data_IF_880558593429
#
_entry.id   IF_880558593429
#
_cell.length_a   1.000
_cell.length_b   1.000
_cell.length_c   1.000
_cell.angle_alpha   90.00
_cell.angle_beta   90.00
_cell.angle_gamma   90.00
#
_symmetry.space_group_name_H-M   'P 1'
#
loop_
_entity.id
_entity.type
_entity.pdbx_description
1 polymer ?
#
# COMPACT_ATOMS: atom_id res chain seq x y z
N UNK A 1 25.61 -44.45 -4.25
CA UNK A 1 24.65 -45.09 -2.89
C UNK A 1 23.85 -44.12 -3.36
N UNK A 2 22.85 -43.58 -3.93
CA UNK A 2 21.57 -42.90 -3.81
C UNK A 2 20.97 -42.99 -3.47
N UNK A 3 20.65 -41.66 -2.63
CA UNK A 3 19.66 -40.99 -1.57
C UNK A 3 18.46 -40.52 -2.12
N UNK A 4 17.55 -41.01 -2.14
CA UNK A 4 15.91 -40.46 -2.76
C UNK A 4 15.58 -39.97 -1.94
N UNK A 5 15.55 -38.07 -2.11
CA UNK A 5 14.73 -37.20 -1.14
C UNK A 5 13.03 -37.28 -2.07
N UNK A 6 12.18 -37.42 -1.40
CA UNK A 6 11.18 -37.22 -2.10
C UNK A 6 10.35 -36.14 -1.31
N UNK A 7 10.25 -35.35 -2.54
CA UNK A 7 9.57 -33.52 -2.29
C UNK A 7 8.11 -33.77 -3.40
N UNK A 8 7.28 -34.42 -2.49
CA UNK A 8 5.57 -34.26 -2.68
C UNK A 8 5.42 -32.33 -2.07
N UNK A 9 5.36 -31.99 -3.65
CA UNK A 9 4.56 -30.13 -3.60
C UNK A 9 3.62 -30.34 -4.33
N UNK A 10 2.59 -29.97 -3.30
CA UNK A 10 1.04 -29.92 -4.19
C UNK A 10 0.49 -28.51 -5.10
N UNK A 11 0.53 -29.18 -5.92
CA UNK A 11 -0.29 -28.35 -7.49
C UNK A 11 -1.16 -27.18 -6.79
N UNK A 12 -0.77 -25.79 -6.24
CA UNK A 12 -2.04 -25.15 -6.08
C UNK A 12 -3.03 -24.50 -7.42
N UNK A 13 -3.92 -25.29 -7.69
CA UNK A 13 -5.12 -24.90 -8.76
C UNK A 13 -5.77 -23.50 -8.32
N UNK A 14 -5.54 -22.42 -9.45
CA UNK A 14 -5.78 -21.23 -9.65
C UNK A 14 -7.73 -21.43 -9.80
N UNK A 15 -8.48 -21.16 -8.31
CA UNK A 15 -9.47 -21.31 -8.46
C UNK A 15 -9.44 -19.76 -9.28
N UNK A 16 -10.25 -19.62 -10.73
CA UNK A 16 -11.14 -18.67 -11.04
C UNK A 16 -12.38 -18.04 -10.44
N UNK A 17 -12.41 -17.12 -9.80
CA UNK A 17 -13.15 -16.46 -9.02
C UNK A 17 -14.45 -16.36 -9.37
N UNK A 18 -15.33 -17.03 -9.14
CA UNK A 18 -16.74 -17.11 -9.56
C UNK A 18 -17.34 -15.73 -8.84
N UNK A 19 -17.55 -14.82 -10.08
CA UNK A 19 -19.07 -13.78 -10.16
C UNK A 19 -20.02 -14.50 -9.08
N UNK A 20 -20.39 -14.74 -7.39
CA UNK A 20 -21.52 -15.32 -7.19
C UNK A 20 -22.19 -14.08 -6.94
N UNK A 21 -23.06 -14.61 -7.58
CA UNK A 21 -24.72 -13.30 -7.61
C UNK A 21 -25.61 -13.93 -6.01
N UNK A 22 -25.25 -12.94 -5.17
CA UNK A 22 -25.86 -13.66 -3.85
C UNK A 22 -27.25 -12.60 -3.92
N UNK A 23 -28.39 -14.11 -3.73
CA UNK A 23 -29.63 -13.85 -3.91
C UNK A 23 -30.16 -12.66 -2.58
N UNK A 24 -30.73 -11.72 -2.55
CA UNK A 24 -31.06 -10.93 -1.59
C UNK A 24 -32.29 -11.78 -0.73
N UNK A 25 -31.40 -11.45 1.01
CA UNK A 25 -32.82 -11.20 1.91
C UNK A 25 -33.41 -10.50 2.13
N UNK A 26 -34.51 -10.23 1.50
CA UNK A 26 -35.78 -8.74 2.15
C UNK A 26 -35.84 -8.94 3.62
N UNK A 27 -34.93 -7.46 3.86
CA UNK A 27 -35.72 -7.57 5.18
C UNK A 27 -37.05 -6.74 4.63
N UNK A 28 -38.15 -7.25 5.47
CA UNK A 28 -39.57 -6.28 5.40
C UNK A 28 -39.37 -5.42 7.06
N UNK A 29 -39.12 -4.47 6.55
CA UNK A 29 -39.34 -3.35 7.34
C UNK A 29 -40.91 -3.01 7.74
N UNK A 30 -41.56 -3.29 9.08
CA UNK A 30 -42.80 -2.67 9.50
C UNK A 30 -42.42 -1.74 9.94
N UNK A 31 -43.55 -0.78 9.62
CA UNK A 31 -43.90 1.06 10.95
C UNK A 31 -43.47 1.84 9.82
N UNK A 32 -44.17 2.88 9.96
CA UNK A 32 -45.66 3.22 9.81
C UNK A 32 -45.78 4.88 9.86
N UNK A 33 -47.03 5.38 9.10
CA UNK A 33 -47.76 6.50 9.07
C UNK A 33 -47.03 7.56 8.79
N UNK A 34 -47.22 8.44 7.36
CA UNK A 34 -46.69 9.73 7.04
C UNK A 34 -47.32 10.13 5.77
N UNK A 35 -47.93 10.58 5.65
CA UNK A 35 -48.65 10.92 4.02
C UNK A 35 -47.50 11.76 2.97
N UNK A 36 -47.33 11.35 2.07
CA UNK A 36 -46.39 11.72 1.02
C UNK A 36 -45.96 10.49 0.04
N UNK A 37 -46.48 10.81 -1.45
CA UNK A 37 -46.28 9.81 -2.29
C UNK A 37 -44.73 9.72 -2.76
N UNK A 38 -43.71 9.54 -1.87
CA UNK A 38 -42.96 9.10 -2.14
C UNK A 38 -42.48 7.90 -2.17
N UNK A 39 -42.88 7.80 -3.80
CA UNK A 39 -42.78 6.07 -4.15
C UNK A 39 -41.43 5.28 -3.24
N UNK A 40 -41.98 3.78 -2.85
CA UNK A 40 -40.79 3.41 -1.85
C UNK A 40 -39.57 2.94 -2.58
N UNK A 41 -38.53 3.30 -2.55
CA UNK A 41 -37.07 2.38 -3.10
C UNK A 41 -37.36 0.81 -3.11
N UNK A 42 -37.04 0.14 -3.64
CA UNK A 42 -36.84 -1.15 -4.05
C UNK A 42 -35.49 -1.69 -4.62
N UNK A 43 -34.26 -2.31 -4.13
CA UNK A 43 -33.03 -2.84 -4.82
C UNK A 43 -33.83 -4.15 -5.35
N UNK A 44 -33.56 -4.09 -6.72
CA UNK A 44 -34.08 -5.88 -7.31
C UNK A 44 -32.34 -6.68 -7.50
N UNK A 45 -31.45 -5.91 -7.84
CA UNK A 45 -29.58 -6.42 -7.86
C UNK A 45 -29.11 -5.34 -7.23
N UNK A 46 -28.00 -5.46 -6.81
CA UNK A 46 -26.59 -4.61 -6.37
C UNK A 46 -25.33 -5.96 -6.52
N UNK A 47 -25.04 -5.38 -7.63
CA UNK A 47 -23.66 -5.83 -7.65
C UNK A 47 -22.62 -4.72 -7.81
N UNK A 48 -20.77 -5.45 -6.72
CA UNK A 48 -19.77 -4.65 -7.00
C UNK A 48 -18.99 -5.21 -8.12
N UNK A 49 -18.07 -4.36 -8.83
CA UNK A 49 -16.89 -4.34 -9.78
C UNK A 49 -15.50 -3.78 -9.45
N UNK A 50 -14.79 -4.59 -9.71
CA UNK A 50 -13.37 -4.28 -9.32
C UNK A 50 -13.41 -4.34 -8.20
N UNK A 51 -12.47 -5.40 -7.37
CA UNK A 51 -12.06 -5.02 -6.20
C UNK A 51 -10.62 -4.67 -5.55
N UNK A 52 -10.28 -4.05 -6.40
CA UNK A 52 -8.84 -3.76 -6.42
C UNK A 52 -8.25 -2.80 -4.85
N UNK A 53 -7.65 -2.82 -4.01
CA UNK A 53 -7.52 -1.74 -3.16
C UNK A 53 -6.74 -0.51 -3.85
N UNK A 54 -7.66 0.57 -3.39
CA UNK A 54 -6.96 2.19 -3.59
C UNK A 54 -7.57 2.15 -5.41
N UNK A 55 -8.24 1.18 -5.65
CA UNK A 55 -8.64 1.66 -7.29
C UNK A 55 -10.25 1.96 -6.86
N UNK A 56 -10.79 2.88 -7.15
CA UNK A 56 -12.40 2.87 -7.66
C UNK A 56 -13.13 1.83 -7.75
N UNK A 57 -14.18 1.25 -6.97
CA UNK A 57 -15.16 0.11 -7.39
C UNK A 57 -15.94 0.53 -7.50
N UNK A 58 -17.03 -0.06 -8.83
CA UNK A 58 -17.86 0.44 -9.41
C UNK A 58 -19.16 -0.63 -8.51
N UNK A 59 -19.88 -0.28 -7.87
CA UNK A 59 -21.17 -0.33 -7.52
C UNK A 59 -22.45 0.27 -8.10
N UNK A 60 -22.89 -1.02 -8.87
CA UNK A 60 -24.19 -1.02 -9.39
C UNK A 60 -25.58 -1.52 -8.46
N UNK A 61 -26.66 -0.20 -8.80
CA UNK A 61 -27.61 -0.97 -7.90
C UNK A 61 -29.20 -0.78 -9.01
N UNK A 62 -29.55 -2.07 -9.19
CA UNK A 62 -30.82 -2.08 -9.82
C UNK A 62 -32.23 -2.17 -9.39
N UNK A 63 -33.03 -1.62 -9.47
CA UNK A 63 -34.10 -1.41 -8.98
C UNK A 63 -35.31 -0.02 -9.24
N UNK A 64 -36.06 0.30 -8.34
CA UNK A 64 -37.45 1.40 -8.98
C UNK A 64 -37.21 2.32 -7.76
N UNK A 65 -37.60 3.48 -8.11
CA UNK A 65 -37.56 5.08 -7.08
C UNK A 65 -35.93 5.18 -6.39
N UNK A 66 -35.04 4.99 -7.17
CA UNK A 66 -34.13 4.59 -6.30
C UNK A 66 -32.80 6.64 -6.39
N UNK A 67 -33.91 7.56 -7.20
CA UNK A 67 -33.37 8.84 -7.53
C UNK A 67 -32.33 9.71 -5.96
N UNK A 68 -33.12 9.02 -4.39
CA UNK A 68 -32.74 9.31 -3.46
C UNK A 68 -32.01 8.26 -2.44
N UNK A 69 -31.54 6.90 -3.20
CA UNK A 69 -30.53 6.16 -2.54
C UNK A 69 -29.51 6.58 -2.18
N UNK A 70 -28.88 6.03 -1.08
CA UNK A 70 -27.78 6.39 -0.68
C UNK A 70 -26.36 5.26 -0.21
N UNK A 71 -25.37 5.49 -0.60
CA UNK A 71 -24.38 4.19 -0.14
C UNK A 71 -23.60 4.71 1.12
N UNK A 72 -23.86 3.71 2.30
CA UNK A 72 -22.55 3.45 3.49
C UNK A 72 -21.70 2.29 3.43
N UNK A 73 -20.41 2.88 2.66
CA UNK A 73 -19.66 1.66 3.01
C UNK A 73 -18.43 2.16 4.08
N UNK A 74 -18.25 1.02 4.63
CA UNK A 74 -17.28 1.35 5.89
C UNK A 74 -15.82 0.68 5.63
N UNK A 75 -15.95 0.21 4.54
CA UNK A 75 -14.65 -0.63 3.81
C UNK A 75 -14.56 0.63 2.78
N UNK A 76 -14.83 1.09 2.58
CA UNK A 76 -14.59 2.17 1.34
C UNK A 76 -14.63 3.57 1.39
N UNK A 77 -13.83 4.34 0.84
CA UNK A 77 -13.56 6.21 0.75
C UNK A 77 -14.20 6.48 -0.66
N UNK A 78 -14.58 8.04 0.11
CA UNK A 78 -14.94 8.86 -1.42
C UNK A 78 -16.23 7.94 -1.87
N UNK A 79 -17.41 7.32 -1.42
CA UNK A 79 -18.42 7.03 -1.92
C UNK A 79 -19.18 8.21 -2.94
N UNK A 80 -19.65 8.10 -4.10
CA UNK A 80 -19.99 9.24 -4.85
C UNK A 80 -21.22 8.43 -5.85
N UNK A 81 -22.59 9.23 -5.59
CA UNK A 81 -23.20 8.93 -7.14
C UNK A 81 -22.78 9.44 -8.04
N UNK A 82 -22.66 8.03 -9.24
CA UNK A 82 -22.24 9.09 -10.34
C UNK A 82 -23.47 9.92 -11.38
N UNK A 83 -22.92 10.68 -12.09
CA UNK A 83 -23.91 11.53 -12.41
C UNK A 83 -23.79 11.54 -14.13
N UNK A 84 -22.61 11.45 -14.31
CA UNK A 84 -21.82 11.68 -16.02
C UNK A 84 -21.97 10.30 -16.65
N UNK A 85 -22.54 10.95 -17.93
CA UNK A 85 -22.34 9.15 -18.92
C UNK A 85 -21.08 8.96 -19.18
N UNK A 86 -20.80 7.59 -19.46
CA UNK A 86 -22.08 6.36 -19.59
C UNK A 86 -22.44 6.14 -18.47
N UNK A 87 -21.83 5.99 -17.25
CA UNK A 87 -22.10 5.76 -15.90
C UNK A 87 -23.25 6.44 -14.94
N UNK A 88 -23.97 7.13 -16.01
CA UNK A 88 -25.24 7.95 -14.82
C UNK A 88 -26.21 7.51 -14.21
N UNK A 89 -26.46 7.91 -13.00
CA UNK A 89 -27.29 7.38 -12.41
C UNK A 89 -29.18 7.74 -12.59
N UNK A 90 -29.70 6.80 -12.68
CA UNK A 90 -30.94 6.77 -12.98
C UNK A 90 -32.08 6.54 -12.07
N UNK A 91 -33.28 6.44 -11.59
CA UNK A 91 -34.22 6.09 -11.09
C UNK A 91 -34.37 4.55 -10.60
N UNK A 92 -33.88 4.17 -11.98
CA UNK A 92 -34.07 2.59 -11.84
C UNK A 92 -32.52 1.69 -12.07
N UNK A 93 -31.30 2.39 -12.13
CA UNK A 93 -30.26 1.97 -12.12
C UNK A 93 -29.47 3.20 -11.70
N UNK A 94 -28.65 3.14 -10.52
CA UNK A 94 -27.78 4.00 -9.55
C UNK A 94 -26.53 3.43 -9.74
N UNK A 95 -25.47 4.01 -9.75
CA UNK A 95 -24.23 3.99 -10.16
C UNK A 95 -23.38 4.89 -8.72
N UNK A 96 -22.72 3.85 -8.59
CA UNK A 96 -21.65 4.78 -7.16
C UNK A 96 -20.28 4.19 -7.23
N UNK A 97 -19.47 5.08 -7.32
CA UNK A 97 -17.80 4.83 -7.01
C UNK A 97 -17.80 5.32 -5.56
N UNK A 98 -16.88 4.03 -5.36
CA UNK A 98 -15.93 3.63 -4.00
C UNK A 98 -14.71 3.30 -3.85
N UNK A 99 -13.99 3.57 -3.10
CA UNK A 99 -12.38 3.41 -3.18
C UNK A 99 -12.31 2.65 -2.09
N UNK A 100 -12.06 1.31 -2.15
CA UNK A 100 -11.69 0.25 -0.90
C UNK A 100 -10.48 0.49 -0.05
N UNK A 101 -10.36 0.82 1.18
CA UNK A 101 -9.38 1.51 1.95
C UNK A 101 -9.79 0.64 3.47
N UNK A 102 -8.40 0.65 4.26
CA UNK A 102 -8.89 0.04 5.65
C UNK A 102 -8.78 -1.87 5.51
N UNK A 103 -10.38 -1.88 5.55
CA UNK A 103 -10.92 -3.18 5.63
C UNK A 103 -10.49 -4.08 4.42
N UNK A 104 -9.98 -5.46 4.27
CA UNK A 104 -10.15 -6.20 3.25
C UNK A 104 -11.61 -7.02 2.84
N UNK A 105 -12.58 -7.47 4.11
CA UNK A 105 -13.72 -7.47 3.94
C UNK A 105 -14.46 -6.71 4.86
N UNK A 106 -15.63 -6.00 3.88
CA UNK A 106 -16.73 -5.40 4.68
C UNK A 106 -17.69 -5.61 3.93
N UNK A 107 -18.91 -4.58 4.48
CA UNK A 107 -20.17 -4.74 3.75
C UNK A 107 -20.60 -3.31 2.88
N UNK A 108 -21.31 -3.24 2.14
CA UNK A 108 -21.75 -2.01 1.55
C UNK A 108 -22.97 -2.10 1.57
N UNK A 109 -23.79 -1.00 1.91
CA UNK A 109 -25.54 -0.45 2.25
C UNK A 109 -25.72 0.52 1.61
N UNK A 110 -26.68 -0.22 0.46
CA UNK A 110 -28.32 0.87 -0.22
C UNK A 110 -28.86 1.42 0.89
N UNK A 111 -29.07 2.69 1.26
CA UNK A 111 -29.84 2.89 2.55
C UNK A 111 -30.90 4.15 2.01
N UNK A 112 -32.01 4.14 2.10
CA UNK A 112 -33.44 5.14 1.33
C UNK A 112 -34.42 4.99 2.80
N UNK A 113 -34.36 6.37 2.99
CA UNK A 113 -34.82 7.26 3.90
C UNK A 113 -34.66 6.55 5.51
N UNK A 114 -33.72 6.62 5.38
CA UNK A 114 -32.87 5.93 7.10
C UNK A 114 -32.76 4.48 7.50
N UNK A 115 -33.29 4.05 6.27
CA UNK A 115 -33.12 2.20 6.41
C UNK A 115 -32.30 1.64 5.30
N UNK A 116 -31.75 0.25 5.87
CA UNK A 116 -30.65 -0.23 4.68
C UNK A 116 -31.49 -1.47 4.25
N UNK A 117 -31.96 -1.09 2.80
CA UNK A 117 -32.96 -1.42 1.50
C UNK A 117 -32.02 -2.70 1.05
N UNK A 118 -30.35 -2.38 1.14
CA UNK A 118 -30.08 -3.85 0.37
C UNK A 118 -28.38 -3.88 1.06
N UNK A 119 -27.89 -5.05 0.59
CA UNK A 119 -26.59 -4.96 0.95
C UNK A 119 -25.31 -5.88 0.31
N UNK A 120 -24.67 -5.65 0.40
CA UNK A 120 -23.59 -6.53 -0.86
C UNK A 120 -22.26 -6.19 0.06
N UNK A 121 -21.69 -7.85 0.03
CA UNK A 121 -20.56 -8.08 0.58
C UNK A 121 -19.16 -7.17 -0.46
N UNK A 122 -18.38 -6.66 -0.08
CA UNK A 122 -16.88 -6.02 -0.41
C UNK A 122 -15.82 -6.66 -0.11
N UNK A 123 -14.93 -7.53 -0.56
CA UNK A 123 -13.85 -8.45 -0.39
C UNK A 123 -13.21 -8.05 -1.24
N UNK A 124 -11.72 -7.53 -0.46
CA UNK A 124 -10.68 -6.98 -1.39
C UNK A 124 -9.10 -7.57 -1.01
N UNK A 125 -8.60 -7.97 -1.79
CA UNK A 125 -7.26 -8.69 -1.69
C UNK A 125 -6.00 -7.91 -0.95
N UNK A 126 -5.77 -8.09 -0.22
CA UNK A 126 -4.23 -7.14 0.38
C UNK A 126 -3.47 -6.88 -0.80
N UNK A 127 -2.94 -5.78 -0.89
CA UNK A 127 -2.19 -4.99 -1.95
C UNK A 127 -0.85 -5.59 -2.05
N UNK A 128 -0.63 -5.68 -3.27
CA UNK A 128 1.01 -5.99 -3.26
C UNK A 128 1.40 -5.56 -4.37
N UNK A 129 2.57 -4.51 -4.00
CA UNK A 129 3.85 -4.21 -4.89
C UNK A 129 4.69 -4.28 -5.10
N UNK A 130 5.66 -4.70 -6.52
CA UNK A 130 6.49 -5.46 -6.97
C UNK A 130 7.34 -3.78 -7.30
N UNK A 131 8.41 -3.96 -6.76
CA UNK A 131 9.79 -2.75 -7.45
C UNK A 131 10.57 -3.30 -8.02
N UNK A 132 11.10 -3.02 -8.89
CA UNK A 132 12.13 -3.61 -9.54
C UNK A 132 13.32 -2.61 -9.44
N UNK A 133 14.47 -2.70 -9.29
CA UNK A 133 15.51 -2.24 -8.65
C UNK A 133 16.91 -2.47 -9.37
N UNK A 134 18.06 -1.42 -9.82
CA UNK A 134 19.22 -1.81 -10.87
C UNK A 134 20.26 -1.02 -10.07
N UNK A 135 21.03 -1.53 -10.42
CA UNK A 135 22.19 -0.62 -10.64
C UNK A 135 23.40 -1.28 -9.54
N UNK A 136 23.79 0.10 -9.10
CA UNK A 136 24.60 -0.27 -7.47
C UNK A 136 26.15 -0.59 -7.86
N UNK A 137 26.95 -0.58 -7.15
CA UNK A 137 28.38 -1.02 -7.24
C UNK A 137 28.71 -2.08 -8.06
N UNK A 138 29.47 -2.01 -9.16
CA UNK A 138 29.74 -2.94 -10.62
C UNK A 138 28.28 -3.06 -11.28
N UNK A 139 27.88 -2.18 -11.04
CA UNK A 139 26.01 -2.89 -11.95
C UNK A 139 25.65 -4.28 -11.37
N UNK A 140 25.93 -4.65 -10.11
CA UNK A 140 25.64 -5.91 -9.59
C UNK A 140 23.89 -6.14 -9.10
N UNK A 141 23.44 -5.11 -8.80
CA UNK A 141 22.13 -5.06 -8.07
C UNK A 141 21.36 -5.18 -9.33
N UNK A 142 20.08 -6.32 -9.84
CA UNK A 142 19.54 -6.17 -10.84
C UNK A 142 18.32 -7.26 -9.87
N UNK A 143 16.83 -6.92 -9.26
CA UNK A 143 16.26 -7.95 -9.08
C UNK A 143 14.98 -6.79 -8.39
N UNK A 144 14.11 -7.64 -7.83
CA UNK A 144 12.70 -6.89 -7.40
C UNK A 144 12.66 -7.40 -5.49
N UNK A 145 11.94 -6.25 -5.59
CA UNK A 145 11.15 -6.30 -4.32
C UNK A 145 9.62 -6.38 -3.99
N UNK A 146 9.36 -7.18 -2.89
CA UNK A 146 7.49 -7.40 -3.03
C UNK A 146 7.50 -6.66 -1.60
N UNK A 147 6.53 -6.09 -1.38
CA UNK A 147 5.59 -5.63 -0.69
C UNK A 147 4.45 -6.41 -0.65
N UNK A 148 4.20 -6.65 0.59
CA UNK A 148 2.90 -7.37 0.90
C UNK A 148 2.38 -5.98 1.95
N UNK A 149 1.36 -5.44 1.60
CA UNK A 149 1.13 -3.97 2.02
C UNK A 149 -0.03 -4.37 3.10
N UNK A 150 0.00 -3.93 4.20
CA UNK A 150 -0.83 -3.95 5.38
C UNK A 150 -2.03 -2.75 5.75
N UNK A 151 -2.98 -2.57 4.49
CA UNK A 151 -4.18 -1.50 4.59
C UNK A 151 -5.51 -1.74 5.39
N UNK A 152 -5.37 -3.05 5.93
CA UNK A 152 -6.17 -3.09 7.17
C UNK A 152 -5.76 -2.20 8.71
N UNK A 153 -4.24 -2.34 8.50
CA UNK A 153 -3.22 -2.12 9.95
C UNK A 153 -3.16 -0.73 9.78
N UNK A 154 -2.55 -0.11 8.39
CA UNK A 154 -1.75 0.91 8.45
C UNK A 154 -2.52 1.54 7.13
N UNK A 155 -3.74 1.62 6.94
CA UNK A 155 -4.83 2.38 5.85
C UNK A 155 -4.07 4.21 5.07
N UNK A 156 -3.79 4.50 6.20
CA UNK A 156 -3.56 6.11 5.49
C UNK A 156 -2.10 6.10 5.04
N UNK A 157 -0.88 5.38 5.75
CA UNK A 157 -0.17 4.84 5.20
C UNK A 157 -0.26 4.09 3.82
N UNK A 158 -0.54 3.39 3.81
CA UNK A 158 -1.15 2.10 2.30
C UNK A 158 -1.59 3.12 1.47
N UNK A 159 -2.45 3.93 1.40
CA UNK A 159 -3.01 4.80 0.58
C UNK A 159 -2.13 5.72 -0.18
N UNK A 160 -1.48 6.45 1.31
CA UNK A 160 0.07 7.01 0.51
C UNK A 160 0.79 6.41 -0.07
N UNK A 161 1.58 5.44 0.20
CA UNK A 161 2.29 4.49 -0.74
C UNK A 161 1.81 4.38 -2.50
N UNK A 162 0.60 3.43 -2.10
CA UNK A 162 0.09 3.48 -3.27
C UNK A 162 -0.46 4.47 -4.41
N UNK A 163 -0.53 5.97 -3.42
CA UNK A 163 -0.99 6.90 -4.47
C UNK A 163 0.63 7.59 -5.31
N UNK A 164 1.58 7.09 -4.16
CA UNK A 164 3.28 7.76 -5.13
C UNK A 164 3.38 6.27 -6.19
N UNK A 165 2.94 5.38 -5.57
CA UNK A 165 3.00 3.88 -6.98
C UNK A 165 2.51 4.54 -8.12
N UNK A 166 1.00 4.58 -8.00
CA UNK A 166 0.57 5.15 -8.90
C UNK A 166 0.16 6.86 -9.41
N UNK A 167 1.14 7.70 -9.48
CA UNK A 167 1.27 8.36 -9.52
C UNK A 167 1.94 9.16 -11.10
N UNK A 168 1.87 8.31 -11.84
CA UNK A 168 2.42 7.52 -12.74
C UNK A 168 1.31 8.12 -14.14
N UNK A 169 2.19 8.20 -15.60
CA UNK A 169 1.08 7.70 -16.73
C UNK A 169 0.90 6.92 -17.37
N UNK A 170 2.01 5.49 -16.68
CA UNK A 170 1.49 4.53 -17.11
C UNK A 170 1.79 3.69 -15.76
N UNK A 171 1.28 2.22 -15.49
CA UNK A 171 1.67 1.42 -14.34
C UNK A 171 2.39 1.25 -13.69
N UNK A 172 3.56 1.38 -14.25
CA UNK A 172 5.19 0.83 -13.66
C UNK A 172 6.16 2.48 -13.75
N UNK A 173 5.41 3.38 -13.90
CA UNK A 173 5.87 5.27 -14.13
C UNK A 173 5.78 5.99 -12.78
N UNK A 174 5.36 5.55 -11.75
CA UNK A 174 4.92 6.58 -10.77
C UNK A 174 6.34 7.34 -9.89
N UNK A 175 5.81 7.77 -8.95
CA UNK A 175 7.06 9.06 -8.51
C UNK A 175 8.05 7.97 -7.78
N UNK A 176 7.82 6.34 -7.06
CA UNK A 176 9.35 5.60 -7.10
C UNK A 176 10.64 5.99 -8.11
N UNK A 177 9.90 5.48 -9.34
CA UNK A 177 10.69 5.29 -10.54
C UNK A 177 11.98 6.47 -10.64
N UNK A 178 13.00 5.96 -10.71
CA UNK A 178 14.23 7.04 -10.53
C UNK A 178 14.45 7.54 -9.03
N UNK A 179 14.25 7.23 -8.33
CA UNK A 179 14.37 7.44 -6.78
C UNK A 179 15.68 6.11 -6.63
N UNK A 180 16.71 6.53 -5.53
CA UNK A 180 17.01 5.62 -5.04
C UNK A 180 17.36 5.41 -3.89
N UNK A 181 17.85 3.84 -3.54
CA UNK A 181 18.32 3.98 -2.13
C UNK A 181 19.67 4.77 -1.54
N UNK A 182 19.60 5.15 -0.63
CA UNK A 182 20.44 7.04 -0.39
C UNK A 182 20.86 6.78 1.11
N UNK A 183 20.23 5.58 1.99
CA UNK A 183 20.98 5.18 3.06
C UNK A 183 20.49 3.82 3.27
N UNK A 184 22.13 3.36 3.19
CA UNK A 184 22.36 2.11 3.63
C UNK A 184 22.98 1.86 4.74
N UNK A 185 23.15 1.12 5.47
CA UNK A 185 23.18 1.29 7.16
C UNK A 185 24.31 0.08 7.06
N UNK A 186 25.69 0.07 7.39
CA UNK A 186 26.78 -1.16 7.75
C UNK A 186 26.40 -2.09 8.84
N UNK A 187 25.38 -3.23 8.76
CA UNK A 187 25.18 -3.78 9.65
C UNK A 187 25.71 -4.92 10.64
N UNK A 188 27.24 -4.94 10.22
CA UNK A 188 28.44 -5.80 10.57
C UNK A 188 29.68 -4.90 11.41
N UNK A 189 29.11 -3.27 11.38
CA UNK A 189 30.51 -2.78 12.48
C UNK A 189 29.65 -2.24 13.36
N UNK A 190 29.57 -2.87 14.95
CA UNK A 190 29.58 -2.48 16.23
C UNK A 190 30.05 -1.02 16.45
N UNK A 191 30.67 -0.13 16.07
CA UNK A 191 31.35 1.17 16.01
C UNK A 191 31.06 2.11 15.50
N UNK A 192 29.93 1.53 14.62
CA UNK A 192 29.21 2.74 13.52
C UNK A 192 27.81 2.98 14.28
N UNK A 193 28.01 2.86 15.44
CA UNK A 193 26.64 3.45 16.70
C UNK A 193 25.80 2.36 16.81
N UNK A 194 24.79 2.54 17.83
CA UNK A 194 23.57 1.61 18.09
C UNK A 194 22.31 1.72 16.92
N UNK A 195 22.64 2.53 15.79
CA UNK A 195 21.40 3.41 15.09
C UNK A 195 21.08 2.63 13.25
N UNK A 196 20.58 1.35 13.89
CA UNK A 196 19.13 0.37 13.35
C UNK A 196 19.49 0.42 11.83
N UNK A 197 20.07 -1.44 11.52
CA UNK A 197 20.16 -1.69 10.42
C UNK A 197 18.99 -1.62 9.69
N UNK A 198 19.19 -0.67 8.44
CA UNK A 198 17.57 -0.41 7.35
C UNK A 198 18.61 -0.21 6.18
N UNK A 199 17.48 -0.29 5.02
CA UNK A 199 17.91 0.10 3.58
C UNK A 199 16.50 0.93 3.58
N UNK A 200 17.24 2.57 3.53
CA UNK A 200 16.19 3.52 3.31
C UNK A 200 16.36 4.33 1.84
N UNK A 201 14.93 4.78 1.11
CA UNK A 201 15.04 4.61 -0.24
C UNK A 201 13.84 5.70 -0.14
N UNK A 202 13.24 5.93 -1.75
CA UNK A 202 11.70 6.63 -1.94
C UNK A 202 11.67 8.25 -1.86
N UNK A 203 12.67 8.82 -1.71
CA UNK A 203 12.95 10.27 -0.95
C UNK A 203 13.70 11.53 -2.22
N UNK A 204 14.76 10.44 -2.70
CA UNK A 204 15.88 11.36 -3.29
C UNK A 204 15.97 10.77 -4.88
N UNK A 205 16.29 11.44 -6.00
CA UNK A 205 16.62 10.78 -7.16
C UNK A 205 18.05 10.66 -7.09
N UNK A 206 18.83 10.43 -8.08
CA UNK A 206 20.18 10.27 -8.50
C UNK A 206 21.01 11.20 -8.23
N UNK A 207 22.36 10.54 -7.53
CA UNK A 207 23.17 11.20 -6.66
C UNK A 207 24.83 10.75 -7.49
N UNK A 208 25.05 12.16 -7.55
CA UNK A 208 26.91 11.72 -8.02
C UNK A 208 27.72 11.62 -6.33
N UNK A 209 29.00 11.36 -6.16
CA UNK A 209 30.03 11.14 -5.51
C UNK A 209 29.62 12.63 -4.95
N UNK A 210 30.38 12.63 -3.35
CA UNK A 210 30.37 13.83 -2.36
C UNK A 210 28.90 15.06 -2.43
N UNK A 211 27.54 14.80 -2.65
CA UNK A 211 27.12 15.75 -2.60
C UNK A 211 25.75 14.75 -1.92
N UNK A 212 24.99 15.80 -0.89
CA UNK A 212 24.05 15.21 -0.69
C UNK A 212 22.93 15.01 -1.75
N UNK A 213 22.13 14.22 -1.77
CA UNK A 213 21.44 14.10 -3.15
C UNK A 213 19.93 15.18 -2.73
N UNK A 214 19.34 15.58 -4.11
CA UNK A 214 18.31 16.19 -4.03
C UNK A 214 17.14 15.23 -3.95
N UNK A 215 15.81 15.97 -2.93
CA UNK A 215 14.60 15.46 -2.96
C UNK A 215 13.78 15.47 -3.51
N UNK A 216 13.13 14.38 -4.45
CA UNK A 216 12.59 14.24 -5.73
C UNK A 216 10.94 15.31 -5.65
N UNK A 217 11.35 16.02 -6.91
CA UNK A 217 9.96 17.20 -6.40
C UNK A 217 8.61 16.18 -6.93
N UNK A 218 7.74 16.83 -5.66
CA UNK A 218 6.10 16.23 -6.30
C UNK A 218 5.82 14.76 -5.03
N UNK A 219 6.29 15.38 -3.81
CA UNK A 219 5.84 14.55 -2.93
C UNK A 219 4.21 15.53 -2.39
N UNK A 220 4.12 14.79 -2.10
CA UNK A 220 2.21 15.22 -1.51
C UNK A 220 2.46 15.70 0.17
N UNK A 221 1.55 16.07 0.79
CA UNK A 221 1.67 16.47 1.93
C UNK A 221 2.07 15.53 3.41
N UNK A 222 2.54 15.82 3.94
CA UNK A 222 2.89 14.42 5.12
C UNK A 222 1.45 13.93 5.92
N UNK A 223 1.99 13.09 6.08
CA UNK A 223 0.53 11.99 7.03
C UNK A 223 0.55 12.16 8.48
N UNK A 224 -0.53 10.88 8.65
CA UNK A 224 -0.70 10.90 10.53
C UNK A 224 0.23 9.43 10.39
N UNK A 225 0.96 9.65 11.89
CA UNK A 225 1.57 8.15 11.86
C UNK A 225 0.65 7.29 12.82
N UNK A 226 0.73 6.00 11.79
CA UNK A 226 -0.05 5.20 12.51
C UNK A 226 0.82 3.73 13.10
N UNK A 227 1.48 3.73 14.49
CA UNK A 227 2.30 3.35 15.04
C UNK A 227 1.41 1.80 15.32
N UNK A 228 -0.26 2.03 15.67
CA UNK A 228 -0.63 0.17 15.73
C UNK A 228 -0.46 -0.32 14.54
N UNK A 229 0.37 -0.29 13.81
CA UNK A 229 0.41 -1.15 12.20
C UNK A 229 1.62 -2.32 12.40
N UNK A 230 2.16 -2.14 13.76
CA UNK A 230 2.88 -3.99 13.58
C UNK A 230 4.26 -3.07 14.30
N UNK A 231 5.00 -4.36 14.66
CA UNK A 231 6.51 -4.30 15.28
C UNK A 231 7.76 -4.20 14.20
N UNK A 232 8.20 -2.99 14.31
CA UNK A 232 9.67 -2.74 13.53
C UNK A 232 10.56 -4.31 13.25
N UNK A 233 10.16 -5.64 13.41
CA UNK A 233 11.10 -6.91 12.79
C UNK A 233 11.70 -7.14 11.23
N UNK A 234 12.96 -7.46 11.60
CA UNK A 234 13.66 -7.43 10.33
C UNK A 234 12.46 -8.18 9.67
N UNK A 235 12.39 -7.89 8.28
CA UNK A 235 12.08 -7.71 6.77
C UNK A 235 10.18 -7.58 6.83
N UNK A 236 10.11 -6.51 7.75
CA UNK A 236 9.38 -5.17 7.27
C UNK A 236 9.91 -4.35 6.75
N UNK A 237 8.50 -3.34 6.12
CA UNK A 237 8.95 -1.84 4.93
C UNK A 237 8.45 -1.31 6.39
N UNK A 238 8.76 -0.23 6.76
CA UNK A 238 8.08 1.08 7.55
C UNK A 238 8.37 2.60 6.91
N UNK A 239 7.34 3.57 6.74
CA UNK A 239 7.65 5.14 6.45
C UNK A 239 8.87 5.60 7.29
N UNK A 240 9.47 6.26 6.32
CA UNK A 240 10.76 7.24 6.83
C UNK A 240 10.04 8.73 7.29
N UNK A 241 10.50 9.05 8.71
CA UNK A 241 9.92 10.75 8.54
C UNK A 241 11.23 11.20 9.36
N UNK A 242 10.48 12.55 9.39
CA UNK A 242 11.67 13.78 10.31
C UNK A 242 11.48 13.54 11.87
N UNK A 243 11.52 14.48 12.75
CA UNK A 243 11.50 14.59 14.18
C UNK A 243 10.49 14.52 14.73
N UNK A 244 9.51 15.00 13.63
CA UNK A 244 7.85 15.38 14.03
C UNK A 244 7.22 14.17 13.40
N UNK A 245 6.66 13.38 14.37
CA UNK A 245 5.46 12.71 14.24
C UNK A 245 4.67 12.48 13.24
N UNK A 246 4.27 13.32 12.40
CA UNK A 246 3.53 13.74 11.74
C UNK A 246 3.72 13.94 10.25
N UNK A 247 5.21 13.61 9.86
CA UNK A 247 6.23 14.14 8.77
C UNK A 247 6.73 13.25 7.81
N UNK A 248 6.28 12.22 7.69
CA UNK A 248 6.41 11.04 6.75
C UNK A 248 5.41 11.41 5.16
N UNK A 249 6.71 11.15 4.23
CA UNK A 249 5.63 11.82 2.80
C UNK A 249 5.80 10.61 1.33
N UNK A 250 7.14 10.33 1.59
CA UNK A 250 7.83 9.66 0.43
C UNK A 250 8.49 8.50 0.59
N UNK A 251 9.27 8.64 2.17
CA UNK A 251 10.11 8.11 2.02
C UNK A 251 9.48 6.70 2.66
N UNK A 252 10.60 5.73 2.81
CA UNK A 252 10.51 4.68 2.94
C UNK A 252 11.93 3.58 3.41
N UNK A 253 11.36 2.97 4.52
CA UNK A 253 12.78 1.89 4.73
C UNK A 253 12.48 0.72 5.15
N UNK A 254 13.42 -0.51 4.83
CA UNK A 254 13.48 -1.94 5.32
C UNK A 254 14.27 -2.23 6.46
N UNK A 255 13.32 -3.14 7.16
CA UNK A 255 13.74 -3.22 8.81
C UNK A 255 14.91 -4.57 8.18
N UNK A 256 16.23 -4.83 8.05
CA UNK A 256 17.11 -5.70 7.99
C UNK A 256 17.47 -6.40 9.10
N UNK A 257 17.60 -6.35 10.18
CA UNK A 257 17.28 -6.72 11.46
C UNK A 257 16.12 -6.52 12.64
N UNK A 258 16.23 -6.58 13.78
CA UNK A 258 14.68 -6.43 14.55
C UNK A 258 15.41 -4.76 15.11
N UNK A 259 14.62 -4.17 15.18
CA UNK A 259 14.98 -2.34 15.28
C UNK A 259 13.61 -1.87 16.64
N UNK A 260 12.75 -2.94 16.68
CA UNK A 260 11.74 -2.95 17.31
C UNK A 260 11.41 -1.93 18.80
N UNK A 261 13.15 -2.34 19.32
CA UNK A 261 14.11 -1.46 21.11
C UNK A 261 13.55 -0.32 20.55
N UNK A 262 13.84 0.63 19.44
CA UNK A 262 14.12 1.81 19.40
C UNK A 262 13.20 2.29 18.35
N UNK A 263 12.61 1.28 17.00
CA UNK A 263 11.74 2.28 16.02
C UNK A 263 10.04 1.88 16.37
N UNK A 264 9.71 1.00 17.57
CA UNK A 264 8.37 0.81 17.79
C UNK A 264 8.37 2.46 19.16
N UNK A 265 7.36 1.96 19.74
CA UNK A 265 6.79 2.99 20.69
C UNK A 265 7.32 3.56 21.69
N UNK A 266 8.41 2.33 22.08
CA UNK A 266 9.03 2.56 23.44
C UNK A 266 9.89 3.12 23.41
N UNK A 267 11.04 4.07 22.44
CA UNK A 267 11.41 4.82 22.41
C UNK A 267 11.19 6.48 22.05
N UNK A 268 10.31 6.34 21.59
CA UNK A 268 9.36 7.53 20.69
C UNK A 268 8.13 7.40 20.15
N UNK A 269 8.00 8.31 19.36
CA UNK A 269 6.44 7.94 18.68
C UNK A 269 6.62 7.00 17.70
N UNK A 270 7.37 6.34 17.32
CA UNK A 270 7.49 5.23 17.02
C UNK A 270 8.20 5.20 14.82
N UNK A 271 7.66 4.41 14.50
CA UNK A 271 7.89 4.51 12.73
C UNK A 271 6.62 3.23 12.55
N UNK A 272 5.71 3.70 11.51
CA UNK A 272 4.56 2.87 11.06
C UNK A 272 5.19 1.96 10.04
N UNK A 273 5.21 0.61 10.41
CA UNK A 273 5.22 -0.86 9.68
C UNK A 273 3.95 -0.40 8.75
N UNK A 274 4.07 -0.69 7.27
CA UNK A 274 3.09 -0.79 6.41
C UNK A 274 3.42 -2.01 5.38
N UNK A 275 4.37 -2.60 5.67
CA UNK A 275 4.18 -3.89 4.82
C UNK A 275 5.13 -4.86 5.54
N UNK A 276 4.77 -5.98 5.05
CA UNK A 276 6.06 -7.28 5.02
C UNK A 276 6.90 -7.57 3.86
N UNK A 277 8.15 -7.97 3.90
CA UNK A 277 8.72 -8.00 2.83
C UNK A 277 8.68 -9.77 2.55
N UNK A 278 8.57 -10.08 1.22
CA UNK A 278 8.73 -11.79 1.07
C UNK A 278 9.12 -12.49 -0.51
N UNK A 279 10.15 -12.88 -0.44
CA UNK A 279 10.83 -13.29 -1.61
C UNK A 279 11.84 -12.20 -1.78
N UNK A 280 12.16 -11.02 -1.24
CA UNK A 280 13.22 -10.18 -1.46
C UNK A 280 14.42 -9.97 -0.65
N UNK A 281 14.53 -11.15 0.37
CA UNK A 281 16.06 -11.16 1.64
C UNK A 281 16.88 -11.27 0.76
N UNK A 282 17.11 -11.73 -0.60
CA UNK A 282 18.25 -11.88 -1.16
C UNK A 282 18.52 -10.84 -1.71
N UNK A 283 17.70 -9.99 -2.55
CA UNK A 283 18.24 -8.38 -3.16
C UNK A 283 18.22 -7.84 -1.92
N UNK A 284 17.72 -7.64 -0.97
CA UNK A 284 18.00 -7.10 0.00
C UNK A 284 19.04 -6.99 0.88
N UNK A 285 19.11 -8.01 1.39
CA UNK A 285 20.52 -8.58 1.55
C UNK A 285 22.09 -8.19 0.92
N UNK A 286 21.51 -8.28 -0.49
CA UNK A 286 22.67 -7.53 -1.52
C UNK A 286 23.05 -6.34 -1.19
N UNK A 287 22.10 -5.81 -1.35
CA UNK A 287 21.86 -3.95 -1.07
C UNK A 287 22.43 -3.29 -0.12
N UNK A 288 22.01 -4.27 0.81
CA UNK A 288 22.73 -4.06 2.31
C UNK A 288 24.24 -3.60 2.25
N UNK A 289 24.54 -5.24 1.65
CA UNK A 289 25.99 -5.70 2.16
C UNK A 289 27.19 -4.50 1.35
N UNK A 290 26.47 -3.55 0.35
CA UNK A 290 27.11 -2.82 -0.20
C UNK A 290 27.97 -1.29 1.05
N UNK A 291 27.16 -1.48 1.94
CA UNK A 291 28.07 -0.30 3.21
C UNK A 291 29.49 -1.47 3.77
N UNK A 292 29.06 -2.28 3.33
CA UNK A 292 30.54 -3.30 4.00
C UNK A 292 32.15 -3.06 2.96
N UNK A 293 31.15 -2.27 1.42
CA UNK A 293 32.51 -2.44 0.59
C UNK A 293 33.78 -0.95 0.58
N UNK A 294 33.58 -0.56 1.31
CA UNK A 294 34.62 0.61 1.96
C UNK A 294 34.21 1.65 1.33
N UNK A 295 34.79 2.87 1.15
CA UNK A 295 34.80 4.20 1.30
C UNK A 295 34.78 4.68 -0.50
N UNK A 296 34.92 3.87 -1.30
CA UNK A 296 34.93 4.14 -2.78
C UNK A 296 33.88 3.86 -3.30
N UNK A 297 33.24 3.00 -2.35
CA UNK A 297 31.71 2.66 -2.97
C UNK A 297 30.82 2.71 -2.20
N UNK A 298 30.69 3.16 -0.98
CA UNK A 298 30.11 3.61 0.07
C UNK A 298 30.54 5.19 1.07
N UNK A 299 30.37 6.33 -0.03
CA UNK A 299 31.23 7.53 0.50
C UNK A 299 30.45 8.09 2.11
N UNK A 300 30.88 8.38 3.09
CA UNK A 300 30.59 9.00 3.77
C UNK A 300 29.64 10.55 3.03
N UNK A 301 28.18 10.44 3.62
CA UNK A 301 27.58 11.64 3.75
C UNK A 301 28.30 12.59 4.41
N UNK A 302 28.67 13.88 3.86
CA UNK A 302 29.04 15.36 4.17
C UNK A 302 28.36 15.44 5.38
N UNK A 303 28.54 15.28 6.99
CA UNK A 303 27.64 16.17 8.28
C UNK A 303 26.88 14.57 8.62
N UNK A 304 27.42 13.54 8.21
CA UNK A 304 26.66 12.23 9.19
C UNK A 304 27.64 11.00 8.91
N UNK A 305 27.58 11.14 10.43
CA UNK A 305 28.73 10.20 11.03
C UNK A 305 28.16 8.46 12.16
N UNK A 306 27.29 8.61 11.33
CA UNK A 306 26.19 7.05 11.61
C UNK A 306 26.81 5.71 11.57
N UNK A 307 27.76 5.87 10.07
CA UNK A 307 27.60 4.69 9.56
C UNK A 307 27.02 4.48 8.15
N UNK A 308 26.03 5.62 7.70
CA UNK A 308 25.01 5.34 6.52
C UNK A 308 25.74 5.41 5.64
N UNK A 309 25.61 5.37 4.17
CA UNK A 309 26.24 6.00 2.85
C UNK A 309 25.08 5.82 1.99
N UNK A 310 25.62 6.61 0.87
CA UNK A 310 24.77 6.80 -0.68
C UNK A 310 25.61 5.58 -1.31
N UNK A 311 25.14 4.41 -1.75
CA UNK A 311 25.75 3.97 -2.77
C UNK A 311 25.99 4.27 -4.26
N UNK A 312 27.71 4.31 -4.46
CA UNK A 312 27.71 5.15 -5.39
C UNK A 312 28.55 4.29 -6.65
N UNK A 313 27.99 3.81 -7.67
CA UNK A 313 26.78 3.80 -8.29
C UNK A 313 25.56 3.69 -7.50
N UNK A 314 24.53 4.28 -7.85
CA UNK A 314 23.42 3.97 -7.23
C UNK A 314 22.63 3.08 -7.34
N UNK A 315 21.91 2.79 -6.18
CA UNK A 315 21.02 1.25 -6.79
C UNK A 315 19.25 2.05 -6.38
N UNK A 316 18.87 2.35 -8.21
CA UNK A 316 17.73 2.97 -8.29
C UNK A 316 16.90 2.29 -8.74
N UNK A 317 15.92 2.56 -8.09
CA UNK A 317 14.13 1.89 -8.57
C UNK A 317 13.67 2.43 -10.02
N UNK A 318 13.45 1.42 -11.22
CA UNK A 318 13.46 1.38 -12.27
C UNK A 318 11.89 1.90 -12.24
N UNK A 319 10.72 0.74 -11.54
CA UNK A 319 9.59 0.60 -11.53
C UNK A 319 9.08 0.16 -10.23
N UNK A 320 8.17 0.76 -9.95
CA UNK A 320 6.95 0.24 -8.76
C UNK A 320 5.37 0.26 -9.47
N UNK A 321 5.28 -0.79 -8.66
CA UNK A 321 3.94 -1.28 -9.18
C UNK A 321 2.92 -2.02 -8.47
N UNK A 322 1.59 -1.62 -8.35
CA UNK A 322 0.53 -2.56 -7.39
C UNK A 322 0.09 -3.93 -8.33
N UNK A 323 0.60 -5.34 -7.86
CA UNK A 323 0.67 -6.31 -8.92
C UNK A 323 -0.87 -7.22 -8.11
N UNK A 324 -1.29 -6.96 -7.03
CA UNK A 324 -2.79 -7.28 -7.01
C UNK A 324 -3.36 -5.92 -6.60
#
# INVERSE_FOLDING_TARGET
MQKRFNVSASAHTLVAGALTAATLAALTACGGGGGGNSATATVSSMTVAATKYGTPALVTIVGTNLSNLNLQASGCKNATRLTAAPTASSDTTAYFSCTPSGAYSSTILAVSNGGTIAQQPLTVLPPIVTMTVTGGPSGSINGTIVFNLKGNVAPITVDNFLAYVNSGTSPTNGFYAGTIFHRVVDFNNPQAGPEYDVIQGGTYGAATSGTLPAAKAGTFAPIALETTGGTNVQWTAAMARTAAANSATSGFFFNVKNNSAAFDTTSGPGYAVFADVSGSQAILTQIAAIAQGGTSVCPTLVGINDGSCVPVPNVTVISAAQTQ
#
